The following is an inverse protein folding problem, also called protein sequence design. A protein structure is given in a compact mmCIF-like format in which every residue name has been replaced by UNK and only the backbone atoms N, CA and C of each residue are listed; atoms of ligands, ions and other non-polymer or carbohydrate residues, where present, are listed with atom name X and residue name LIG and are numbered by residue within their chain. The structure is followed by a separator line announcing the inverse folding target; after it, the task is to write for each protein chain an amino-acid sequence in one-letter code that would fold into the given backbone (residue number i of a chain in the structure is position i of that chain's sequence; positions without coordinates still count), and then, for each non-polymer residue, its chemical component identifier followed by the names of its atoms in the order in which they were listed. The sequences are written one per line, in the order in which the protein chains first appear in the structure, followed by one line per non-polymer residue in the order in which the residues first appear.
data_IF_500700594682
#
_entry.id   IF_500700594682
#
_cell.length_a   1.000
_cell.length_b   1.000
_cell.length_c   1.000
_cell.angle_alpha   90.00
_cell.angle_beta   90.00
_cell.angle_gamma   90.00
#
_symmetry.space_group_name_H-M   'P 1'
#
loop_
_entity.id
_entity.type
_entity.pdbx_description
1 polymer ?
#
# COMPACT_ATOMS: atom_id res chain seq x y z
N UNK A 1 -19.16 7.55 -6.35
CA UNK A 1 -18.38 8.32 -5.02
C UNK A 1 -18.07 6.84 -3.57
N UNK A 2 -18.43 6.21 -3.22
CA UNK A 2 -18.60 5.55 -2.10
C UNK A 2 -17.41 4.33 -1.94
N UNK A 3 -17.15 4.14 -3.47
CA UNK A 3 -15.98 2.94 -3.84
C UNK A 3 -14.67 3.20 -4.14
N UNK A 4 -14.02 4.96 -3.75
CA UNK A 4 -12.64 5.03 -4.41
C UNK A 4 -12.41 6.18 -3.19
N UNK A 5 -12.87 7.14 -2.89
CA UNK A 5 -12.35 8.55 -2.17
C UNK A 5 -12.68 8.63 -0.69
N UNK A 6 -13.73 7.85 -0.41
CA UNK A 6 -14.04 7.62 1.45
C UNK A 6 -13.81 6.83 2.18
N UNK A 7 -13.07 6.50 3.02
CA UNK A 7 -12.84 5.28 3.47
C UNK A 7 -14.19 4.41 4.25
N UNK A 8 -13.93 2.85 4.85
CA UNK A 8 -15.23 2.93 4.90
C UNK A 8 -15.08 2.69 6.43
N UNK A 9 -16.42 2.98 7.12
CA UNK A 9 -15.92 3.49 8.90
C UNK A 9 -15.78 2.19 9.81
N UNK A 10 -15.80 0.55 9.44
CA UNK A 10 -15.54 -0.21 10.11
C UNK A 10 -14.29 -0.59 10.13
N UNK A 11 -13.32 0.02 9.35
CA UNK A 11 -11.57 -0.33 9.25
C UNK A 11 -11.13 1.01 8.68
N UNK A 12 -11.67 2.30 8.72
CA UNK A 12 -10.85 3.51 8.57
C UNK A 12 -10.61 3.52 6.48
N UNK A 13 -10.06 2.37 6.09
CA UNK A 13 -9.49 1.95 4.78
C UNK A 13 -10.08 2.65 3.40
N UNK A 14 -9.44 3.14 3.16
CA UNK A 14 -10.15 3.29 1.11
C UNK A 14 -9.87 2.06 0.49
N UNK A 15 -10.45 1.44 -0.49
CA UNK A 15 -10.57 0.43 -1.32
C UNK A 15 -9.03 0.35 -1.65
N UNK A 16 -8.26 0.81 -2.05
CA UNK A 16 -6.73 0.76 -2.37
C UNK A 16 -6.21 0.38 -1.67
N UNK A 17 -6.30 1.40 -0.63
CA UNK A 17 -5.24 0.44 1.02
C UNK A 17 -5.83 -1.29 1.40
N UNK A 18 -7.10 -0.95 1.50
CA UNK A 18 -7.86 -2.68 1.50
C UNK A 18 -7.29 -3.70 0.77
N UNK A 19 -6.94 -3.38 -0.52
CA UNK A 19 -6.89 -4.39 -1.89
C UNK A 19 -5.31 -4.40 -1.49
N UNK A 20 -4.41 -3.77 -1.13
CA UNK A 20 -3.18 -3.70 -0.80
C UNK A 20 -2.81 -5.04 0.45
N UNK A 21 -3.24 -4.77 1.26
CA UNK A 21 -3.28 -5.49 2.31
C UNK A 21 -4.17 -6.66 2.26
N UNK A 22 -4.91 -7.06 1.37
CA UNK A 22 -5.68 -8.43 0.87
C UNK A 22 -4.58 -8.88 -0.08
N UNK A 23 -3.70 -8.79 -0.74
CA UNK A 23 -2.40 -8.79 -1.55
C UNK A 23 -1.52 -9.23 -0.52
N UNK A 24 -1.04 -8.52 0.22
CA UNK A 24 0.23 -8.95 1.46
C UNK A 24 -0.56 -10.35 2.02
N UNK A 25 -1.64 -10.19 1.95
CA UNK A 25 -2.13 -11.31 3.33
C UNK A 25 -1.88 -12.76 2.31
N UNK A 26 -2.18 -12.37 1.27
CA UNK A 26 -2.61 -14.24 0.16
C UNK A 26 -0.83 -13.99 -0.10
N UNK A 27 -0.45 -13.18 -0.63
CA UNK A 27 1.21 -13.44 0.03
C UNK A 27 2.29 -13.95 1.10
N UNK A 28 1.44 -14.28 1.70
CA UNK A 28 1.91 -14.68 3.31
C UNK A 28 3.26 -13.66 4.28
N UNK A 29 2.59 -12.07 3.79
CA UNK A 29 4.05 -11.20 3.81
C UNK A 29 3.52 -10.76 5.34
N UNK A 30 3.90 -11.35 6.49
CA UNK A 30 3.05 -11.33 7.75
C UNK A 30 5.18 -10.43 8.34
N UNK A 31 5.06 -10.31 9.35
CA UNK A 31 6.17 -8.87 9.91
C UNK A 31 7.35 -9.86 10.29
N UNK A 32 7.15 -11.22 10.34
CA UNK A 32 8.53 -11.76 10.46
C UNK A 32 8.55 -12.62 9.23
N UNK A 33 8.11 -12.80 8.28
CA UNK A 33 8.96 -12.81 6.68
C UNK A 33 10.05 -11.94 6.11
N UNK A 34 10.29 -12.93 5.11
CA UNK A 34 11.30 -11.66 4.27
C UNK A 34 10.77 -10.99 3.63
N UNK A 35 11.48 -9.40 3.61
CA UNK A 35 10.64 -8.43 3.20
C UNK A 35 10.86 -8.63 1.07
N UNK A 36 9.78 -8.73 0.41
CA UNK A 36 9.55 -8.59 -1.01
C UNK A 36 9.95 -7.35 -1.46
N UNK A 37 9.95 -7.14 -2.96
CA UNK A 37 9.83 -6.30 -4.19
C UNK A 37 8.55 -5.51 -3.91
N UNK A 38 8.33 -4.65 -3.97
CA UNK A 38 6.99 -3.72 -3.83
C UNK A 38 6.05 -3.92 -5.77
N UNK A 39 7.19 -4.02 -6.49
CA UNK A 39 6.76 -4.38 -7.55
C UNK A 39 5.76 -5.72 -7.64
N UNK A 40 6.15 -6.82 -6.90
CA UNK A 40 5.43 -7.93 -6.61
C UNK A 40 4.15 -7.56 -5.92
N UNK A 41 3.86 -6.88 -5.05
CA UNK A 41 3.16 -6.51 -3.82
C UNK A 41 2.13 -5.74 -4.93
N UNK A 42 2.77 -4.63 -5.46
CA UNK A 42 2.07 -4.35 -6.70
C UNK A 42 0.89 -4.71 -7.86
N UNK A 43 1.98 -5.99 -8.22
CA UNK A 43 1.29 -6.14 -9.53
C UNK A 43 0.15 -7.13 -9.12
N UNK A 44 0.70 -7.64 -8.05
CA UNK A 44 -0.53 -9.09 -7.61
C UNK A 44 -1.71 -8.10 -7.04
N UNK A 45 -1.41 -7.20 -6.47
CA UNK A 45 -3.20 -6.28 -6.13
C UNK A 45 -3.59 -5.23 -7.31
N UNK A 46 -3.02 -5.22 -8.44
CA UNK A 46 -3.71 -4.69 -9.87
C UNK A 46 -3.93 -5.53 -10.44
N UNK A 47 -2.91 -6.76 -10.28
CA UNK A 47 -3.61 -8.04 -11.54
C UNK A 47 -5.14 -8.79 -11.03
N UNK A 48 -4.73 -9.33 -9.29
CA UNK A 48 -6.29 -9.64 -8.78
C UNK A 48 -7.06 -8.98 -7.76
N UNK A 49 -7.07 -7.42 -7.51
CA UNK A 49 -7.86 -7.24 -6.96
C UNK A 49 -8.13 -5.53 -7.42
N UNK A 50 -7.39 -4.54 -7.99
CA UNK A 50 -7.43 -3.84 -8.40
C UNK A 50 -7.27 -3.05 -9.98
N UNK A 51 -8.44 -3.01 -11.24
CA UNK A 51 -7.95 -3.25 -12.71
C UNK A 51 -7.99 -1.56 -12.89
N UNK A 52 -6.77 -0.96 -12.02
CA UNK A 52 -6.57 0.52 -12.39
C UNK A 52 -5.10 0.73 -12.97
N UNK A 53 -4.26 -0.15 -12.53
CA UNK A 53 -3.09 -0.45 -12.43
C UNK A 53 -2.46 0.33 -11.64
N UNK A 54 -0.83 -0.37 -11.75
CA UNK A 54 0.41 -0.18 -10.97
C UNK A 54 0.40 1.21 -10.76
N UNK A 55 0.22 2.77 -11.20
CA UNK A 55 0.83 3.62 -10.81
C UNK A 55 -0.43 4.73 -9.69
N UNK A 56 -1.02 3.66 -9.53
CA UNK A 56 -2.37 4.32 -8.48
C UNK A 56 -1.71 3.38 -7.37
N UNK A 57 -1.64 1.93 -7.12
CA UNK A 57 -1.14 1.29 -6.38
C UNK A 57 0.46 1.47 -5.12
N UNK A 58 1.38 1.31 -6.19
CA UNK A 58 2.38 2.04 -5.68
C UNK A 58 2.03 3.21 -4.96
N UNK A 59 2.40 4.38 -5.58
CA UNK A 59 1.99 5.36 -4.65
C UNK A 59 1.15 5.26 -2.75
N UNK A 60 -0.18 4.49 -3.31
CA UNK A 60 -0.68 4.02 -2.21
C UNK A 60 0.36 3.30 -1.08
N UNK A 61 0.69 2.25 -1.37
CA UNK A 61 1.63 1.65 -0.93
C UNK A 61 2.53 2.61 0.09
N UNK A 62 3.44 3.07 -1.00
CA UNK A 62 4.32 4.00 -0.36
C UNK A 62 3.90 5.00 0.68
N UNK A 63 2.59 5.42 0.91
CA UNK A 63 2.33 6.25 1.53
C UNK A 63 1.76 5.45 2.78
N UNK A 64 1.46 4.04 2.77
CA UNK A 64 1.11 3.41 3.63
C UNK A 64 2.49 2.86 4.78
N UNK A 65 3.36 3.12 4.28
CA UNK A 65 4.53 3.08 5.17
C UNK A 65 6.05 4.30 5.39
N UNK A 66 4.66 5.80 5.08
CA UNK A 66 5.45 6.45 5.68
C UNK A 66 5.00 7.10 6.93
N UNK A 67 5.91 7.27 7.88
CA UNK A 67 5.74 7.37 9.09
C UNK A 67 4.94 9.20 9.61
N UNK A 68 5.10 10.05 8.53
CA UNK A 68 4.70 11.37 8.29
C UNK A 68 3.06 11.41 7.69
N UNK A 69 2.89 10.38 7.30
CA UNK A 69 1.76 10.38 6.75
C UNK A 69 0.59 9.75 7.23
N UNK A 70 1.17 8.91 8.27
CA UNK A 70 0.42 8.15 8.82
C UNK A 70 0.60 7.94 10.25
N UNK A 71 -0.09 7.94 11.21
CA UNK A 71 0.61 7.94 12.79
C UNK A 71 0.88 6.15 13.29
N UNK A 72 0.12 5.43 12.70
CA UNK A 72 0.80 3.78 12.88
C UNK A 72 0.37 3.41 11.40
N UNK A 73 1.95 2.96 11.08
CA UNK A 73 2.00 2.73 9.36
C UNK A 73 1.98 1.36 9.43
N UNK A 74 0.79 0.87 8.19
CA UNK A 74 0.23 -0.58 8.11
C UNK A 74 1.13 -1.29 7.06
N UNK A 75 2.34 -1.09 6.32
CA UNK A 75 3.24 -1.56 5.90
C UNK A 75 4.96 -0.93 6.20
N UNK A 76 5.54 -1.93 6.86
CA UNK A 76 7.04 -1.98 6.82
C UNK A 76 7.71 -1.77 5.36
N UNK A 77 8.98 -0.71 5.52
CA UNK A 77 9.74 -0.89 4.24
C UNK A 77 10.94 -1.04 4.35
N UNK A 78 11.42 -0.86 3.64
CA UNK A 78 13.11 -0.41 3.41
C UNK A 78 13.32 0.13 1.45
N UNK A 79 14.34 1.00 1.97
CA UNK A 79 14.22 1.75 0.43
C UNK A 79 13.56 2.83 0.88
N UNK A 80 14.35 3.79 -0.32
CA UNK A 80 13.90 5.20 -0.52
C UNK A 80 12.06 4.94 -0.27
N UNK A 81 11.23 5.67 0.35
CA UNK A 81 10.16 5.75 0.28
C UNK A 81 9.94 7.41 0.41
N UNK A 82 10.95 8.09 0.06
CA UNK A 82 10.27 9.50 -0.29
C UNK A 82 10.78 10.12 0.95
N UNK A 83 10.13 11.59 1.27
CA UNK A 83 10.81 12.49 2.57
C UNK A 83 9.73 13.45 2.84
N UNK A 84 9.71 13.86 3.83
CA UNK A 84 8.65 15.10 4.04
C UNK A 84 9.00 16.27 3.42
N UNK A 85 10.33 16.77 2.88
CA UNK A 85 10.54 17.44 2.33
C UNK A 85 9.97 17.41 0.10
N UNK A 86 8.89 16.50 0.35
CA UNK A 86 7.70 15.93 -0.99
C UNK A 86 9.42 15.23 -2.03
N UNK A 87 10.61 14.70 -1.64
CA UNK A 87 10.92 13.93 -2.61
C UNK A 87 10.56 12.55 -2.76
N UNK A 88 10.64 12.04 -4.06
CA UNK A 88 9.66 11.37 -4.36
C UNK A 88 10.27 9.62 -3.68
N UNK A 89 9.73 8.70 -3.80
CA UNK A 89 9.89 7.07 -3.73
C UNK A 89 10.65 6.50 -4.95
N UNK A 90 11.96 6.24 -4.74
CA UNK A 90 12.80 5.27 -5.71
C UNK A 90 11.55 4.10 -6.60
#
# INVERSE_FOLDING_TARGET
IVSRALPDVRDGLKPSQRRILVAMNDLNLSPGSSRVKCAKISGDTSGNYHPHGESVIYPTLVRMAQEWNMRHVLVDKQGNFGSIAGLPAA
#
